data_IF_665930747560
#
_entry.id   IF_665930747560
#
_cell.length_a   1.000
_cell.length_b   1.000
_cell.length_c   1.000
_cell.angle_alpha   90.00
_cell.angle_beta   90.00
_cell.angle_gamma   90.00
#
_symmetry.space_group_name_H-M   'P 1'
#
loop_
_entity.id
_entity.type
_entity.pdbx_description
1 polymer ?
#
# COMPACT_ATOMS: atom_id res chain seq x y z
N UNK A 1 -27.80 18.17 58.21
CA UNK A 1 -29.04 17.26 58.31
C UNK A 1 -29.66 17.33 57.40
N UNK A 2 -30.09 16.07 57.36
CA UNK A 2 -31.06 15.76 55.92
C UNK A 2 -30.78 16.74 54.78
N UNK A 3 -30.65 15.59 53.35
CA UNK A 3 -31.54 14.66 53.09
C UNK A 3 -31.45 14.36 51.81
N UNK A 4 -30.86 12.94 51.14
CA UNK A 4 -31.43 12.38 49.84
C UNK A 4 -31.02 11.48 49.75
N UNK A 5 -31.95 10.87 48.93
CA UNK A 5 -32.31 9.28 48.91
C UNK A 5 -31.40 8.29 47.83
N UNK A 6 -31.56 7.22 48.12
CA UNK A 6 -30.69 5.83 47.59
C UNK A 6 -31.82 5.38 46.46
N UNK A 7 -31.33 5.04 45.24
CA UNK A 7 -31.45 3.66 44.07
C UNK A 7 -29.89 3.36 43.71
N UNK A 8 -29.87 1.65 43.84
CA UNK A 8 -28.79 1.08 43.58
C UNK A 8 -29.51 0.78 41.64
N UNK A 9 -28.35 0.05 41.05
CA UNK A 9 -28.80 0.09 39.85
C UNK A 9 -28.09 -1.43 39.60
N UNK A 10 -28.66 -2.49 38.63
CA UNK A 10 -28.26 -3.79 38.47
C UNK A 10 -27.70 -3.64 37.37
N UNK A 11 -26.56 -4.89 36.87
CA UNK A 11 -25.99 -4.40 35.94
C UNK A 11 -26.35 -5.69 35.16
N UNK A 12 -26.61 -5.49 33.83
CA UNK A 12 -26.78 -5.70 32.87
C UNK A 12 -26.21 -6.94 31.72
N UNK A 13 -26.05 -7.87 32.05
CA UNK A 13 -25.57 -9.15 31.13
C UNK A 13 -25.66 -8.98 29.92
N UNK A 14 -24.39 -9.38 28.43
CA UNK A 14 -24.97 -9.36 27.70
C UNK A 14 -24.50 -10.39 27.18
N UNK A 15 -25.53 -11.15 26.09
CA UNK A 15 -25.36 -12.89 26.09
C UNK A 15 -24.30 -12.91 25.14
N UNK A 16 -23.68 -14.23 24.75
CA UNK A 16 -23.33 -14.51 23.33
C UNK A 16 -24.46 -14.71 22.93
N UNK A 17 -24.42 -15.12 21.65
CA UNK A 17 -24.95 -15.77 20.80
C UNK A 17 -23.97 -16.39 19.21
N UNK A 18 -24.23 -17.33 20.34
CA UNK A 18 -23.32 -18.53 19.09
C UNK A 18 -24.26 -19.35 18.31
N UNK A 19 -24.09 -19.32 17.28
CA UNK A 19 -25.50 -20.27 16.27
C UNK A 19 -23.89 -20.83 15.13
N UNK A 20 -23.46 -22.34 15.57
CA UNK A 20 -22.91 -23.08 15.03
C UNK A 20 -24.29 -23.98 14.31
N UNK A 21 -24.20 -23.94 13.00
CA UNK A 21 -25.03 -24.56 12.04
C UNK A 21 -24.00 -25.80 11.46
N UNK A 22 -24.35 -26.86 12.17
CA UNK A 22 -23.73 -28.35 11.67
C UNK A 22 -25.05 -28.86 10.38
N UNK A 23 -24.08 -28.88 9.17
CA UNK A 23 -24.47 -29.40 7.79
C UNK A 23 -24.25 -30.95 7.62
N UNK A 24 -24.88 -31.64 7.67
CA UNK A 24 -24.72 -33.18 7.63
C UNK A 24 -24.85 -33.72 6.12
N UNK A 25 -23.37 -34.58 5.89
CA UNK A 25 -22.91 -35.07 4.53
C UNK A 25 -24.24 -35.88 4.02
N UNK A 26 -24.25 -35.96 2.73
CA UNK A 26 -25.71 -37.48 2.40
C UNK A 26 -24.96 -36.99 1.35
N UNK A 27 -24.69 -39.17 1.08
CA UNK A 27 -24.37 -39.53 0.09
C UNK A 27 -25.07 -39.32 -1.23
N UNK A 28 -24.50 -39.91 -2.46
CA UNK A 28 -25.57 -40.21 -3.62
C UNK A 28 -24.98 -38.91 -4.36
N UNK A 29 -24.18 -39.67 -5.73
CA UNK A 29 -23.95 -41.34 -6.37
C UNK A 29 -23.33 -41.43 -7.60
N UNK A 30 -22.54 -41.76 -8.18
CA UNK A 30 -21.42 -42.13 -9.03
C UNK A 30 -22.15 -42.25 -10.33
N UNK A 31 -21.45 -41.72 -11.40
CA UNK A 31 -21.99 -41.86 -12.59
C UNK A 31 -20.68 -42.35 -13.70
N UNK A 32 -20.25 -43.42 -13.43
CA UNK A 32 -19.35 -43.95 -15.00
C UNK A 32 -19.81 -43.46 -16.06
N UNK A 33 -19.01 -43.41 -17.02
CA UNK A 33 -19.17 -43.20 -18.55
C UNK A 33 -17.23 -43.90 -19.18
N UNK A 34 -17.64 -44.71 -19.38
CA UNK A 34 -15.81 -44.84 -20.13
C UNK A 34 -15.92 -45.39 -21.08
N UNK A 35 -14.82 -44.94 -22.60
CA UNK A 35 -14.59 -45.92 -23.14
C UNK A 35 -14.91 -45.20 -25.04
N UNK A 36 -14.12 -44.81 -25.62
CA UNK A 36 -12.91 -45.55 -26.17
C UNK A 36 -12.11 -44.92 -27.26
N UNK A 37 -10.95 -45.71 -27.52
CA UNK A 37 -9.94 -45.12 -28.21
C UNK A 37 -10.41 -45.28 -29.75
N UNK A 38 -9.33 -44.14 -30.64
CA UNK A 38 -8.66 -44.43 -32.06
C UNK A 38 -9.27 -44.64 -33.32
N UNK A 39 -8.86 -44.03 -34.46
CA UNK A 39 -8.48 -44.15 -35.27
C UNK A 39 -7.65 -42.90 -36.57
N UNK A 40 -7.16 -42.88 -37.46
CA UNK A 40 -5.94 -42.58 -38.05
C UNK A 40 -6.72 -42.25 -39.07
N UNK A 41 -6.13 -40.67 -40.09
CA UNK A 41 -6.61 -40.32 -41.55
C UNK A 41 -6.56 -40.97 -42.37
N UNK A 42 -6.78 -40.63 -43.51
CA UNK A 42 -5.87 -40.11 -44.47
C UNK A 42 -6.14 -38.83 -45.92
N UNK A 43 -5.51 -38.19 -46.41
CA UNK A 43 -5.82 -36.89 -46.87
C UNK A 43 -6.63 -36.33 -47.68
N UNK A 44 -6.88 -35.00 -48.08
CA UNK A 44 -7.16 -34.11 -48.94
C UNK A 44 -8.12 -33.87 -49.37
N UNK A 45 -8.94 -32.48 -48.44
CA UNK A 45 -9.82 -32.17 -49.56
C UNK A 45 -9.72 -30.28 -48.48
N UNK A 46 -9.18 -29.59 -49.56
CA UNK A 46 -9.47 -28.19 -49.01
C UNK A 46 -10.57 -27.44 -49.07
N UNK A 47 -10.82 -27.13 -48.07
CA UNK A 47 -12.36 -26.07 -48.32
C UNK A 47 -11.94 -24.93 -47.10
N UNK A 48 -11.82 -23.95 -47.67
CA UNK A 48 -11.39 -22.70 -47.01
C UNK A 48 -12.57 -22.25 -46.34
N UNK A 49 -13.45 -22.56 -45.36
CA UNK A 49 -14.36 -21.87 -44.51
C UNK A 49 -13.86 -20.70 -43.46
N UNK A 50 -13.97 -19.33 -43.69
CA UNK A 50 -13.54 -18.88 -42.51
C UNK A 50 -14.75 -18.75 -41.57
N UNK A 51 -14.35 -19.29 -40.53
CA UNK A 51 -15.37 -19.14 -38.90
C UNK A 51 -14.80 -17.99 -38.81
N UNK A 52 -15.67 -16.84 -38.95
CA UNK A 52 -15.97 -15.64 -38.47
C UNK A 52 -16.22 -16.60 -36.66
N UNK A 53 -15.47 -16.20 -35.53
CA UNK A 53 -16.02 -15.99 -34.10
C UNK A 53 -17.10 -15.18 -33.93
N UNK A 54 -17.78 -15.30 -33.53
CA UNK A 54 -18.68 -13.96 -33.09
C UNK A 54 -17.84 -13.20 -31.84
N UNK A 55 -17.50 -11.47 -32.56
CA UNK A 55 -16.90 -11.00 -31.25
C UNK A 55 -17.81 -10.52 -30.65
N UNK A 56 -17.54 -10.94 -29.24
CA UNK A 56 -18.95 -10.70 -27.85
C UNK A 56 -18.25 -8.99 -27.80
N UNK A 57 -19.52 -8.32 -28.21
CA UNK A 57 -18.94 -7.08 -28.15
C UNK A 57 -19.90 -6.83 -26.43
N UNK A 58 -18.79 -6.23 -25.85
CA UNK A 58 -19.52 -6.11 -24.08
C UNK A 58 -20.38 -5.39 -24.09
N UNK A 59 -20.86 -5.39 -23.17
CA UNK A 59 -22.61 -4.45 -22.86
C UNK A 59 -22.46 -3.07 -22.86
N UNK A 60 -22.80 -2.56 -23.95
CA UNK A 60 -22.83 -1.22 -24.62
C UNK A 60 -23.71 -0.65 -23.13
N UNK A 61 -23.05 0.14 -22.11
CA UNK A 61 -23.83 1.05 -21.40
C UNK A 61 -22.49 2.10 -20.73
N UNK A 62 -21.29 2.03 -21.39
CA UNK A 62 -20.02 3.15 -21.14
C UNK A 62 -20.45 4.25 -21.63
N UNK A 63 -20.97 4.96 -21.61
CA UNK A 63 -20.89 6.16 -22.02
C UNK A 63 -22.40 7.31 -21.16
N UNK A 64 -22.07 7.50 -20.57
CA UNK A 64 -22.59 8.35 -19.39
C UNK A 64 -21.74 8.94 -18.48
N UNK A 65 -20.58 9.42 -18.41
CA UNK A 65 -19.90 10.60 -17.53
C UNK A 65 -19.16 11.11 -18.46
N UNK A 66 -19.22 11.94 -19.22
CA UNK A 66 -18.35 12.96 -19.95
C UNK A 66 -18.12 14.06 -18.99
N UNK A 67 -17.20 13.77 -18.06
CA UNK A 67 -16.57 14.91 -17.01
C UNK A 67 -15.21 14.56 -18.04
N UNK A 68 -15.23 16.48 -18.41
CA UNK A 68 -13.96 17.21 -19.24
C UNK A 68 -12.77 16.46 -19.13
N UNK A 69 -12.51 15.15 -19.77
CA UNK A 69 -11.65 14.59 -20.27
C UNK A 69 -10.29 15.46 -20.61
N UNK A 70 -9.17 15.92 -19.47
CA UNK A 70 -8.37 17.07 -19.96
C UNK A 70 -7.37 16.23 -21.47
N UNK A 71 -7.67 16.62 -22.33
CA UNK A 71 -6.84 16.13 -23.96
C UNK A 71 -5.41 15.34 -23.76
N UNK A 72 -5.28 14.92 -24.19
CA UNK A 72 -4.01 14.14 -24.14
C UNK A 72 -2.48 15.05 -23.55
N UNK A 73 -2.79 16.26 -24.65
CA UNK A 73 -1.78 17.12 -24.76
C UNK A 73 -1.16 18.24 -23.74
N UNK A 74 -2.13 18.08 -22.39
CA UNK A 74 -2.12 18.99 -21.80
C UNK A 74 -1.51 18.21 -19.62
N UNK A 75 -1.78 16.47 -19.87
CA UNK A 75 -1.22 16.35 -18.99
C UNK A 75 0.41 16.55 -18.81
N UNK A 76 1.39 16.93 -19.31
CA UNK A 76 2.73 17.34 -19.40
C UNK A 76 2.66 18.52 -18.83
N UNK A 77 1.56 19.41 -18.96
CA UNK A 77 1.39 21.33 -17.80
C UNK A 77 1.97 21.06 -16.98
N UNK A 78 1.82 19.89 -16.07
CA UNK A 78 1.85 19.59 -14.28
C UNK A 78 3.62 19.13 -14.28
N UNK A 79 4.36 19.28 -14.98
CA UNK A 79 5.35 18.44 -14.81
C UNK A 79 6.22 19.78 -14.02
N UNK A 80 6.80 19.36 -12.73
CA UNK A 80 7.92 19.91 -12.23
C UNK A 80 9.04 21.01 -13.41
N UNK A 81 9.20 22.30 -12.99
CA UNK A 81 10.53 22.66 -13.70
C UNK A 81 11.52 22.06 -13.65
N UNK A 82 12.53 22.08 -14.99
CA UNK A 82 13.43 21.19 -14.89
C UNK A 82 14.08 20.06 -15.24
N UNK A 83 12.45 19.12 -14.78
CA UNK A 83 12.98 17.86 -14.96
C UNK A 83 12.67 17.73 -16.47
N UNK A 84 13.38 16.54 -17.23
CA UNK A 84 12.94 15.79 -17.98
C UNK A 84 12.65 14.11 -17.55
N UNK A 85 11.33 14.10 -18.11
CA UNK A 85 10.43 12.59 -18.09
C UNK A 85 9.66 12.53 -19.39
N UNK A 86 9.17 11.34 -19.67
CA UNK A 86 8.44 10.71 -20.53
C UNK A 86 6.82 11.21 -19.95
N UNK A 87 5.59 11.50 -20.75
CA UNK A 87 4.78 11.56 -19.65
C UNK A 87 3.80 10.20 -19.80
N UNK A 88 3.83 9.50 -18.47
CA UNK A 88 2.63 8.16 -18.46
C UNK A 88 1.64 8.31 -18.93
N UNK A 89 0.83 7.59 -19.76
CA UNK A 89 -0.01 7.30 -20.22
C UNK A 89 -0.96 5.78 -19.30
N UNK A 90 -1.34 6.12 -18.00
CA UNK A 90 -1.71 4.84 -17.35
C UNK A 90 -3.09 4.31 -17.70
N UNK A 91 -3.15 2.91 -17.47
CA UNK A 91 -4.27 2.16 -17.51
C UNK A 91 -5.11 2.25 -16.31
N UNK A 92 -6.31 2.56 -16.62
CA UNK A 92 -7.39 2.84 -15.19
C UNK A 92 -8.21 1.57 -15.49
N UNK A 93 -8.64 0.86 -13.94
CA UNK A 93 -9.36 -0.46 -13.84
C UNK A 93 -10.34 0.15 -13.15
N UNK A 94 -11.37 -0.26 -13.18
CA UNK A 94 -12.30 -0.35 -11.81
C UNK A 94 -12.52 -1.71 -10.99
N UNK A 95 -12.79 -1.40 -9.72
CA UNK A 95 -12.65 -2.41 -9.03
C UNK A 95 -13.66 -2.95 -8.71
N UNK A 96 -14.89 -4.49 -8.94
CA UNK A 96 -15.65 -4.52 -8.22
C UNK A 96 -16.21 -4.26 -7.10
N UNK A 97 -17.50 -4.27 -6.68
CA UNK A 97 -17.61 -4.40 -5.30
C UNK A 97 -17.01 -5.61 -4.19
N UNK A 98 -17.19 -6.82 -4.88
CA UNK A 98 -16.52 -7.86 -3.94
C UNK A 98 -15.77 -8.64 -5.23
N UNK A 99 -14.48 -9.42 -4.57
CA UNK A 99 -14.10 -10.39 -5.30
C UNK A 99 -14.74 -12.04 -5.28
N UNK A 100 -14.83 -12.48 -6.01
CA UNK A 100 -15.62 -13.91 -5.70
C UNK A 100 -14.87 -14.96 -6.32
N UNK A 101 -13.97 -14.52 -6.96
CA UNK A 101 -13.18 -15.66 -7.99
C UNK A 101 -13.73 -16.43 -9.10
N UNK A 102 -14.62 -14.94 -9.90
CA UNK A 102 -15.79 -15.21 -11.13
C UNK A 102 -14.38 -15.77 -12.47
N UNK A 103 -15.01 -15.52 -13.58
CA UNK A 103 -13.95 -15.67 -14.63
C UNK A 103 -13.32 -13.72 -15.08
N UNK A 104 -14.20 -13.25 -14.87
CA UNK A 104 -13.97 -11.71 -14.64
C UNK A 104 -13.11 -11.25 -14.07
N UNK A 105 -12.74 -11.54 -12.34
CA UNK A 105 -12.35 -11.11 -11.18
C UNK A 105 -10.90 -12.03 -11.68
N UNK A 106 -10.53 -13.45 -12.35
CA UNK A 106 -9.36 -13.66 -12.51
C UNK A 106 -8.53 -13.13 -13.91
N UNK A 107 -9.46 -12.60 -14.90
CA UNK A 107 -9.09 -11.94 -16.27
C UNK A 107 -8.78 -10.01 -15.84
N UNK A 108 -9.63 -9.40 -14.48
CA UNK A 108 -8.84 -8.39 -14.28
C UNK A 108 -7.51 -8.50 -13.53
N UNK A 109 -7.34 -9.88 -12.68
CA UNK A 109 -6.04 -9.77 -11.67
C UNK A 109 -4.89 -10.30 -12.81
N UNK A 110 -5.36 -10.75 -13.79
CA UNK A 110 -3.97 -10.80 -14.99
C UNK A 110 -3.69 -9.70 -15.51
N UNK A 111 -5.01 -8.78 -16.09
CA UNK A 111 -4.67 -7.28 -16.67
C UNK A 111 -3.55 -6.25 -15.69
N UNK A 112 -4.25 -6.32 -14.86
CA UNK A 112 -3.26 -6.01 -13.27
C UNK A 112 -1.97 -6.28 -12.98
N UNK A 113 -1.57 -7.41 -13.26
CA UNK A 113 -0.45 -7.93 -12.97
C UNK A 113 0.22 -7.68 -14.37
N UNK A 114 0.19 -7.82 -15.46
CA UNK A 114 0.56 -8.02 -16.66
C UNK A 114 1.16 -6.21 -16.95
N UNK A 115 -0.20 -4.90 -16.00
CA UNK A 115 0.07 -4.11 -16.26
C UNK A 115 1.25 -3.83 -15.20
N UNK A 116 1.23 -3.83 -14.30
CA UNK A 116 2.31 -3.83 -12.95
C UNK A 116 3.83 -4.25 -13.58
N UNK A 117 4.03 -5.07 -14.70
CA UNK A 117 5.27 -5.63 -14.92
C UNK A 117 5.69 -5.11 -16.40
N UNK A 118 4.32 -4.02 -16.68
CA UNK A 118 5.12 -3.44 -18.14
C UNK A 118 5.19 -1.95 -17.78
N UNK A 119 4.51 -1.56 -16.48
CA UNK A 119 4.58 -0.32 -16.40
C UNK A 119 4.83 0.34 -14.95
N UNK A 120 5.04 -0.74 -14.04
CA UNK A 120 5.47 -0.52 -12.41
C UNK A 120 4.34 0.06 -11.66
N UNK A 121 3.24 0.76 -12.14
CA UNK A 121 1.97 1.34 -11.77
C UNK A 121 0.87 1.26 -12.53
N UNK A 122 -0.71 1.19 -11.94
CA UNK A 122 -1.66 1.14 -12.29
C UNK A 122 -2.27 2.20 -11.88
N UNK A 123 -3.62 2.73 -12.38
CA UNK A 123 -4.92 3.42 -11.49
C UNK A 123 -5.82 2.65 -11.48
N UNK A 124 -6.59 3.05 -10.34
CA UNK A 124 -7.76 2.15 -9.66
C UNK A 124 -8.99 3.76 -9.74
N UNK A 125 -10.21 3.96 -10.82
CA UNK A 125 -11.37 4.55 -10.51
C UNK A 125 -11.64 4.80 -9.31
N UNK A 126 -12.17 5.62 -8.67
CA UNK A 126 -12.44 6.07 -7.17
C UNK A 126 -14.20 6.43 -7.70
N UNK A 127 -15.18 5.72 -6.85
CA UNK A 127 -16.29 6.00 -6.52
C UNK A 127 -16.53 7.21 -5.97
N UNK A 128 -18.29 7.74 -6.09
CA UNK A 128 -18.44 8.86 -5.32
C UNK A 128 -17.89 8.89 -3.73
N UNK A 129 -18.14 7.81 -2.99
CA UNK A 129 -17.64 7.86 -1.67
C UNK A 129 -16.34 8.29 -1.45
N UNK A 130 -15.33 7.18 -2.18
CA UNK A 130 -14.18 7.54 -2.36
C UNK A 130 -13.86 8.88 -2.63
N UNK A 131 -14.03 9.63 -3.34
CA UNK A 131 -14.10 11.02 -4.15
C UNK A 131 -14.21 11.60 -2.85
N UNK A 132 -14.84 11.69 -2.12
CA UNK A 132 -16.01 12.19 -1.41
C UNK A 132 -15.01 12.62 0.25
N UNK A 133 -14.28 11.16 0.64
CA UNK A 133 -13.64 11.03 1.92
C UNK A 133 -11.96 11.29 1.18
N UNK A 134 -11.46 11.08 0.39
CA UNK A 134 -10.36 11.75 -0.35
C UNK A 134 -10.81 13.32 -0.42
N UNK A 135 -11.39 14.29 -0.32
CA UNK A 135 -11.76 15.64 -0.22
C UNK A 135 -11.61 16.16 0.98
N UNK A 136 -12.69 15.68 2.12
CA UNK A 136 -12.43 15.37 3.03
C UNK A 136 -11.02 15.62 3.89
N UNK A 137 -10.77 14.62 3.31
CA UNK A 137 -8.82 14.21 4.00
C UNK A 137 -7.87 15.11 3.76
N UNK A 138 -7.65 15.46 2.48
CA UNK A 138 -6.84 16.77 1.64
C UNK A 138 -7.27 18.12 2.59
N UNK A 139 -8.74 18.27 2.63
CA UNK A 139 -8.81 19.36 3.60
C UNK A 139 -8.59 19.41 4.52
N UNK A 140 -8.37 18.19 5.46
CA UNK A 140 -8.09 18.14 7.11
C UNK A 140 -6.44 18.22 6.82
N UNK A 141 -5.68 17.57 5.68
CA UNK A 141 -4.24 17.40 5.63
C UNK A 141 -4.01 19.42 5.02
N UNK A 142 -4.64 20.11 4.48
CA UNK A 142 -4.00 21.46 4.29
C UNK A 142 -4.67 22.52 5.86
N UNK A 143 -5.56 22.01 6.52
CA UNK A 143 -5.69 23.12 7.60
C UNK A 143 -4.79 22.31 8.77
N UNK A 144 -4.22 21.28 9.03
CA UNK A 144 -2.94 20.54 10.04
C UNK A 144 -1.65 21.09 9.45
N UNK A 145 -1.16 21.18 8.10
CA UNK A 145 -0.14 21.77 7.61
C UNK A 145 -0.40 23.29 7.71
N UNK A 146 -1.10 24.32 7.57
CA UNK A 146 -1.32 25.41 8.30
C UNK A 146 -1.03 26.03 9.67
N UNK A 147 -1.24 25.20 10.55
CA UNK A 147 -0.63 25.28 12.00
C UNK A 147 0.62 25.56 12.26
N UNK A 148 1.00 27.09 13.69
CA UNK A 148 1.98 27.18 13.88
C UNK A 148 3.12 25.87 13.79
N UNK A 149 4.37 25.89 13.36
CA UNK A 149 5.46 25.05 13.61
C UNK A 149 5.36 24.57 15.21
N UNK A 150 5.32 25.27 15.92
CA UNK A 150 5.18 24.54 16.88
C UNK A 150 4.38 23.78 17.33
N UNK A 151 2.82 24.19 16.91
CA UNK A 151 1.65 22.70 17.03
C UNK A 151 1.83 21.51 16.19
N UNK A 152 2.80 21.82 15.18
CA UNK A 152 2.68 20.89 14.37
C UNK A 152 3.78 19.86 15.05
N UNK A 153 4.73 20.70 15.80
CA UNK A 153 6.26 19.80 16.25
C UNK A 153 5.70 18.92 17.42
N UNK A 154 4.80 19.73 18.37
CA UNK A 154 4.23 18.75 19.49
C UNK A 154 3.48 17.26 18.73
N UNK A 155 3.05 17.38 17.80
CA UNK A 155 2.38 16.31 17.19
C UNK A 155 3.68 14.89 17.02
N UNK A 156 4.12 14.71 17.93
CA UNK A 156 5.00 13.36 18.03
C UNK A 156 5.07 12.37 19.10
N UNK A 157 5.39 10.95 19.40
CA UNK A 157 5.42 10.21 20.28
C UNK A 157 6.11 9.62 20.17
N UNK A 158 6.87 9.14 21.29
CA UNK A 158 8.10 8.13 21.73
C UNK A 158 8.17 6.81 21.46
N UNK A 159 7.24 6.13 21.23
CA UNK A 159 6.78 4.85 21.25
C UNK A 159 6.34 3.77 19.53
N UNK A 160 5.78 5.15 18.88
CA UNK A 160 5.07 5.38 17.47
C UNK A 160 6.19 6.11 17.08
N UNK A 161 6.06 5.62 15.39
CA UNK A 161 6.70 6.89 14.58
C UNK A 161 5.94 7.56 13.79
N UNK A 162 4.70 7.25 14.28
CA UNK A 162 3.34 8.44 13.94
C UNK A 162 3.25 10.24 14.45
N UNK A 163 2.58 10.75 13.77
CA UNK A 163 2.74 11.91 13.94
C UNK A 163 3.56 13.23 12.86
N UNK A 164 4.03 13.98 13.29
CA UNK A 164 4.88 15.61 12.67
C UNK A 164 6.25 14.63 12.13
N UNK A 165 6.39 15.11 10.77
CA UNK A 165 8.26 14.94 10.33
C UNK A 165 7.71 16.42 9.73
N UNK A 166 8.93 17.63 10.11
CA UNK A 166 9.31 18.59 9.58
C UNK A 166 9.94 18.49 8.06
N UNK A 167 9.86 19.39 7.37
CA UNK A 167 10.69 19.90 5.86
C UNK A 167 12.00 19.23 6.63
N UNK A 168 12.72 18.57 6.01
CA UNK A 168 13.87 18.70 5.65
C UNK A 168 15.01 17.58 7.16
N UNK A 169 13.93 17.19 7.46
CA UNK A 169 14.41 15.89 8.93
C UNK A 169 14.48 14.72 8.06
N UNK A 170 13.60 13.86 6.82
CA UNK A 170 13.91 13.18 6.75
C UNK A 170 14.57 12.87 5.71
N UNK A 171 15.57 12.21 5.63
CA UNK A 171 17.01 11.80 4.69
C UNK A 171 16.70 10.53 3.73
N UNK A 172 16.68 10.30 2.23
CA UNK A 172 16.96 9.63 1.39
C UNK A 172 18.29 9.81 0.42
N UNK A 173 18.81 8.94 0.81
CA UNK A 173 20.72 8.67 0.16
C UNK A 173 21.37 10.21 0.63
N UNK A 174 21.09 10.31 1.27
CA UNK A 174 22.10 11.40 2.54
C UNK A 174 21.76 12.57 2.39
N UNK A 175 20.80 13.19 1.35
CA UNK A 175 19.97 14.02 1.06
C UNK A 175 18.50 14.62 1.67
N UNK A 176 18.62 15.68 2.60
CA UNK A 176 17.33 16.09 3.03
C UNK A 176 16.17 16.33 2.51
N UNK A 177 15.22 15.25 2.38
CA UNK A 177 13.69 15.15 1.63
C UNK A 177 12.73 16.92 1.98
N UNK A 178 12.61 17.28 1.03
CA UNK A 178 11.38 18.86 1.33
C UNK A 178 10.11 18.26 2.02
N UNK A 179 9.55 17.47 1.81
CA UNK A 179 7.93 17.29 2.16
C UNK A 179 8.17 17.53 4.12
N UNK A 180 6.58 18.39 4.55
CA UNK A 180 6.43 18.23 5.61
C UNK A 180 5.33 16.76 5.42
N UNK A 181 5.75 15.81 6.76
CA UNK A 181 4.65 14.75 6.81
C UNK A 181 4.23 14.29 8.13
N UNK A 182 2.85 14.00 8.17
CA UNK A 182 2.07 13.48 9.22
C UNK A 182 2.21 11.95 8.86
N UNK A 183 2.92 11.17 9.73
CA UNK A 183 2.30 9.79 9.77
C UNK A 183 1.45 9.03 10.65
N UNK A 184 0.46 8.55 10.11
CA UNK A 184 -0.74 7.56 10.59
C UNK A 184 -0.39 6.22 10.50
N UNK A 185 0.10 5.55 12.03
CA UNK A 185 0.62 3.91 11.87
C UNK A 185 -1.02 3.79 12.28
N UNK A 186 -0.81 2.58 12.98
CA UNK A 186 -1.71 1.63 13.78
C UNK A 186 -1.79 2.83 15.04
N UNK A 187 -3.28 3.09 15.13
CA UNK A 187 -3.54 3.64 16.41
C UNK A 187 -3.46 3.18 17.33
N UNK A 188 -2.87 2.49 18.12
CA UNK A 188 -2.95 1.78 19.42
C UNK A 188 -2.65 2.42 20.63
N UNK A 189 -3.90 2.51 21.49
CA UNK A 189 -4.25 2.71 22.81
C UNK A 189 -2.83 2.43 23.70
N UNK A 190 -2.94 3.00 24.75
CA UNK A 190 -1.45 2.60 25.93
C UNK A 190 -1.46 1.42 26.91
N UNK A 191 -2.53 0.97 26.66
CA UNK A 191 -3.30 0.22 27.46
C UNK A 191 -3.18 -0.97 26.28
N UNK A 192 -3.27 -1.33 25.23
CA UNK A 192 -2.94 -2.44 24.04
C UNK A 192 -1.92 -2.94 24.32
N UNK A 193 -2.08 -4.61 24.77
CA UNK A 193 -0.79 -5.47 24.84
C UNK A 193 0.38 -5.26 24.74
N UNK A 194 0.40 -4.95 23.00
CA UNK A 194 1.61 -4.59 22.74
C UNK A 194 2.41 -3.82 22.76
N UNK A 195 1.84 -2.25 23.13
CA UNK A 195 2.31 -1.36 23.82
C UNK A 195 2.68 -1.39 25.07
N UNK A 196 1.97 -2.10 26.01
CA UNK A 196 2.37 -2.51 27.43
C UNK A 196 3.61 -3.31 26.87
N UNK A 197 3.89 -4.31 26.58
CA UNK A 197 4.50 -5.14 26.20
C UNK A 197 6.00 -4.62 25.40
N UNK A 198 5.95 -3.26 25.37
CA UNK A 198 6.91 -2.27 25.04
C UNK A 198 7.68 -2.61 23.32
N UNK A 199 6.73 -3.26 22.45
CA UNK A 199 6.80 -3.66 21.53
C UNK A 199 7.16 -2.39 20.54
N UNK A 200 8.31 -2.87 19.14
CA UNK A 200 8.98 -1.71 19.08
C UNK A 200 8.07 -1.02 17.83
N UNK A 201 7.88 0.74 17.86
CA UNK A 201 6.98 1.05 16.69
C UNK A 201 5.49 1.74 17.14
N UNK A 202 5.16 0.80 18.12
CA UNK A 202 3.76 0.49 18.86
C UNK A 202 3.19 1.24 19.73
N UNK A 203 2.33 2.60 19.41
CA UNK A 203 1.60 3.39 20.34
C UNK A 203 1.12 4.43 19.98
N UNK A 204 0.41 5.02 20.68
CA UNK A 204 -1.01 5.85 20.29
C UNK A 204 -0.94 6.67 18.98
N UNK A 205 -1.22 7.54 17.49
CA UNK A 205 -0.67 8.37 16.91
C UNK A 205 -0.89 9.55 17.46
N UNK A 206 -0.01 10.55 17.50
CA UNK A 206 -0.40 11.71 18.35
C UNK A 206 -0.89 13.44 17.56
N UNK A 207 -2.59 12.58 17.27
CA UNK A 207 -3.51 13.31 16.60
C UNK A 207 -3.55 15.36 17.31
N UNK A 208 -3.49 15.45 16.36
CA UNK A 208 -3.72 17.44 16.77
C UNK A 208 -4.96 18.07 17.91
N UNK A 209 -5.96 16.89 16.91
CA UNK A 209 -7.38 17.54 17.08
C UNK A 209 -8.24 16.27 16.75
N UNK A 210 -9.81 16.39 17.13
CA UNK A 210 -10.41 15.29 16.03
C UNK A 210 -10.46 15.98 14.55
N UNK A 211 -11.08 17.09 14.27
CA UNK A 211 -11.17 18.02 13.15
C UNK A 211 -10.29 16.67 11.68
N UNK A 212 -8.54 16.54 12.44
CA UNK A 212 -7.86 15.80 11.66
C UNK A 212 -8.33 14.41 11.47
N UNK A 213 -7.91 13.91 12.76
CA UNK A 213 -8.45 12.22 13.20
C UNK A 213 -9.05 11.50 12.42
N UNK A 214 -10.72 12.21 12.54
CA UNK A 214 -12.06 11.86 11.92
C UNK A 214 -11.77 11.34 10.20
N UNK A 215 -11.40 12.57 9.51
CA UNK A 215 -11.56 12.60 8.05
C UNK A 215 -10.36 11.79 7.39
N UNK A 216 -9.09 11.26 8.21
CA UNK A 216 -8.24 10.65 7.95
C UNK A 216 -8.54 9.12 8.40
N UNK A 217 -8.58 9.10 9.17
CA UNK A 217 -8.93 7.45 9.61
C UNK A 217 -10.26 6.67 8.80
N UNK A 218 -11.26 7.80 8.33
CA UNK A 218 -12.44 7.29 7.57
C UNK A 218 -12.02 6.95 6.15
N UNK A 219 -10.43 7.82 5.90
CA UNK A 219 -10.04 7.33 4.21
C UNK A 219 -9.35 6.42 4.69
N UNK A 220 -8.52 6.16 5.47
CA UNK A 220 -7.33 5.17 5.57
C UNK A 220 -8.20 3.93 5.61
N UNK A 221 -9.08 3.98 6.87
CA UNK A 221 -10.13 2.61 6.81
C UNK A 221 -11.03 2.26 4.77
N UNK A 222 -11.44 3.23 4.34
CA UNK A 222 -11.62 2.77 3.03
C UNK A 222 -10.56 2.34 2.11
N UNK A 223 -9.37 2.68 2.08
CA UNK A 223 -7.94 2.62 1.40
C UNK A 223 -7.98 1.14 1.47
N UNK A 224 -7.97 0.53 3.37
CA UNK A 224 -7.59 -0.57 3.61
C UNK A 224 -8.36 -1.85 2.45
N UNK A 225 -10.04 -1.70 2.68
CA UNK A 225 -10.98 -2.16 2.07
C UNK A 225 -10.71 -1.89 0.64
N UNK A 226 -9.90 -1.59 -0.36
CA UNK A 226 -9.28 -1.34 -1.17
C UNK A 226 -8.12 -2.21 -1.56
N UNK A 227 -7.59 -1.73 -0.82
CA UNK A 227 -6.15 -2.88 -0.47
C UNK A 227 -5.84 -4.30 -0.46
N UNK A 228 -7.23 -4.57 0.31
CA UNK A 228 -7.61 -6.38 -0.09
C UNK A 228 -8.19 -6.48 -1.21
N UNK A 229 -9.12 -5.81 -2.05
CA UNK A 229 -9.65 -6.56 -2.79
C UNK A 229 -8.39 -6.28 -3.79
N UNK A 230 -7.36 -5.15 -4.41
CA UNK A 230 -6.08 -5.22 -5.04
C UNK A 230 -5.21 -6.18 -4.74
N UNK A 231 -4.98 -6.84 -3.46
CA UNK A 231 -4.47 -8.27 -3.06
C UNK A 231 -5.31 -9.41 -3.63
N UNK A 232 -6.63 -9.86 -3.63
CA UNK A 232 -7.25 -10.95 -3.86
C UNK A 232 -7.33 -11.06 -5.55
N UNK A 233 -7.54 -9.82 -6.43
CA UNK A 233 -7.06 -9.37 -7.65
C UNK A 233 -5.71 -10.40 -8.16
N UNK A 234 -4.71 -9.68 -7.43
CA UNK A 234 -3.39 -10.39 -7.53
C UNK A 234 -2.97 -11.85 -7.60
N UNK A 235 -3.78 -12.22 -6.39
CA UNK A 235 -3.91 -13.50 -6.02
C UNK A 235 -4.24 -14.38 -7.22
N UNK A 236 -5.55 -14.02 -7.86
CA UNK A 236 -5.86 -14.78 -9.31
C UNK A 236 -5.13 -14.26 -10.11
N UNK A 237 -4.60 -13.34 -10.83
CA UNK A 237 -3.64 -12.89 -11.56
C UNK A 237 -2.59 -13.38 -11.88
N UNK A 238 -1.80 -14.02 -11.09
CA UNK A 238 -0.52 -14.84 -10.26
C UNK A 238 -0.69 -16.09 -10.33
N UNK A 239 -2.24 -16.55 -10.26
CA UNK A 239 -2.73 -17.80 -10.45
C UNK A 239 -2.38 -18.57 -9.22
N UNK A 240 -1.84 -17.94 -7.91
CA UNK A 240 -1.71 -18.35 -6.64
C UNK A 240 -3.18 -18.76 -6.29
N UNK A 241 -2.81 -19.61 -4.98
CA UNK A 241 -4.20 -19.92 -4.34
C UNK A 241 -4.68 -18.46 -3.45
N UNK A 242 -6.19 -18.04 -3.49
CA UNK A 242 -6.81 -17.28 -2.46
C UNK A 242 -6.37 -17.48 -0.78
N UNK A 243 -6.03 -15.90 -0.64
CA UNK A 243 -5.40 -16.26 0.56
C UNK A 243 -3.92 -16.54 0.93
N UNK A 244 -2.97 -16.34 -0.29
CA UNK A 244 -1.61 -16.62 -0.44
C UNK A 244 -1.09 -15.25 -0.57
N UNK A 245 -1.39 -14.23 -0.53
CA UNK A 245 -1.02 -13.01 -0.19
C UNK A 245 -1.74 -12.24 1.09
N UNK A 246 -3.22 -12.07 1.19
CA UNK A 246 -4.29 -11.48 2.10
C UNK A 246 -4.20 -12.22 3.56
N UNK A 247 -3.17 -13.52 3.73
CA UNK A 247 -2.91 -13.98 4.66
C UNK A 247 -2.07 -13.44 5.85
N UNK A 248 -0.65 -12.35 5.15
CA UNK A 248 -0.24 -11.45 5.35
C UNK A 248 -0.64 -9.72 6.51
N UNK A 249 -1.58 -10.11 5.56
CA UNK A 249 -2.35 -8.58 5.93
C UNK A 249 -3.75 -8.74 7.00
N UNK A 250 -3.42 -10.02 7.89
CA UNK A 250 -4.13 -10.08 9.12
C UNK A 250 -3.77 -9.17 9.78
N UNK A 251 -4.54 -8.21 10.33
CA UNK A 251 -4.24 -7.19 11.75
C UNK A 251 -2.92 -6.60 10.81
N UNK A 252 -2.71 -6.25 9.63
CA UNK A 252 -1.74 -5.71 8.96
C UNK A 252 -0.81 -4.10 9.14
N UNK A 253 0.11 -4.12 9.31
CA UNK A 253 0.78 -2.68 10.07
C UNK A 253 0.88 -1.71 8.80
N UNK A 254 -0.58 -1.86 8.26
CA UNK A 254 -1.09 -0.13 7.26
C UNK A 254 -0.83 0.60 7.98
N UNK A 255 -0.04 1.96 7.05
CA UNK A 255 0.40 3.11 7.36
C UNK A 255 0.22 4.15 6.46
N UNK A 256 0.32 5.83 6.38
CA UNK A 256 0.05 6.47 5.60
C UNK A 256 0.53 7.29 6.07
N UNK A 257 1.33 8.15 4.90
CA UNK A 257 1.82 9.75 4.95
C UNK A 257 1.15 10.37 4.35
N UNK A 258 1.03 11.58 5.03
CA UNK A 258 0.01 12.72 4.73
C UNK A 258 1.44 13.80 4.32
N UNK A 259 1.46 14.00 3.33
CA UNK A 259 2.18 14.72 2.89
C UNK A 259 2.18 15.85 1.98
N UNK A 260 2.92 17.31 2.43
CA UNK A 260 2.45 18.23 1.90
C UNK A 260 3.92 18.73 1.84
N UNK A 261 4.13 19.16 0.21
CA UNK A 261 5.75 19.51 -0.82
C UNK A 261 5.12 21.08 -0.10
N UNK A 262 6.73 22.09 -0.38
CA UNK A 262 6.78 23.53 -0.33
C UNK A 262 6.48 23.44 -1.84
N UNK A 263 6.32 25.09 -2.30
CA UNK A 263 6.50 25.38 -3.08
C UNK A 263 8.37 25.09 -3.79
N UNK A 264 8.74 25.24 -4.72
CA UNK A 264 10.30 25.19 -5.44
C UNK A 264 10.96 25.94 -4.72
N UNK A 265 10.29 27.81 -4.57
CA UNK A 265 11.16 28.93 -3.56
C UNK A 265 10.98 29.25 -2.44
N UNK A 266 10.11 27.58 -2.12
CA UNK A 266 9.98 27.78 -0.71
C UNK A 266 10.52 27.45 0.24
N UNK A 267 11.23 26.65 0.10
CA UNK A 267 12.15 25.35 0.40
C UNK A 267 13.49 26.09 1.80
N UNK A 268 13.48 25.40 2.38
CA UNK A 268 14.42 25.45 3.52
C UNK A 268 16.04 25.46 3.24
N UNK A 269 16.49 25.35 2.39
CA UNK A 269 17.98 24.68 1.65
C UNK A 269 18.88 23.87 2.46
N UNK A 270 17.89 22.85 2.83
CA UNK A 270 18.56 21.77 3.44
C UNK A 270 19.00 20.58 2.34
N UNK A 271 17.99 20.48 1.41
CA UNK A 271 18.06 19.57 0.85
C UNK A 271 18.44 19.95 -1.08
N UNK A 272 18.55 18.84 -2.03
CA UNK A 272 18.98 19.21 -3.57
C UNK A 272 17.99 20.26 -4.21
N UNK A 273 18.39 21.01 -4.95
CA UNK A 273 17.62 22.37 -5.66
C UNK A 273 16.68 21.63 -6.40
N UNK A 274 15.42 21.88 -6.22
CA UNK A 274 14.26 21.25 -7.04
C UNK A 274 13.80 19.51 -6.89
N UNK A 275 14.38 18.61 -6.04
CA UNK A 275 14.36 17.84 -5.68
C UNK A 275 12.71 18.19 -4.24
N UNK A 276 11.99 16.93 -4.55
CA UNK A 276 11.29 17.07 -3.46
C UNK A 276 11.80 15.82 -2.37
N UNK A 277 11.21 14.51 -2.93
CA UNK A 277 11.86 13.35 -2.26
C UNK A 277 12.70 12.53 -3.28
N UNK A 278 14.04 11.81 -2.49
CA UNK A 278 14.74 10.98 -3.64
C UNK A 278 14.27 9.74 -4.24
N UNK A 279 15.14 9.08 -5.22
CA UNK A 279 14.47 8.33 -5.29
C UNK A 279 14.50 6.80 -4.76
N UNK A 280 13.58 6.18 -4.24
CA UNK A 280 13.58 4.94 -3.48
C UNK A 280 12.47 4.38 -3.83
N UNK A 281 12.94 3.26 -3.83
CA UNK A 281 11.13 1.90 -3.02
C UNK A 281 10.63 2.15 -1.66
N UNK A 282 9.35 1.65 -1.48
CA UNK A 282 8.60 1.51 -0.36
C UNK A 282 8.83 0.24 0.11
N UNK A 283 8.79 0.20 1.23
CA UNK A 283 8.94 -1.37 1.85
C UNK A 283 8.04 -2.43 2.21
N UNK A 284 6.87 -2.13 1.72
CA UNK A 284 5.86 -3.56 1.94
C UNK A 284 5.15 -4.21 0.25
N UNK A 285 3.85 -4.03 0.71
CA UNK A 285 3.25 -4.87 -0.50
C UNK A 285 2.56 -3.78 -1.78
N UNK A 286 1.55 -2.82 -0.86
CA UNK A 286 1.22 -1.78 -2.33
C UNK A 286 1.00 -0.35 -1.29
N UNK A 287 1.33 0.42 -2.58
CA UNK A 287 0.68 1.53 -1.69
C UNK A 287 -0.17 2.57 -2.83
N UNK A 288 -1.01 2.46 -2.62
CA UNK A 288 -2.50 3.25 -2.83
C UNK A 288 -1.89 4.91 -2.45
N UNK A 289 -1.85 6.03 -3.30
CA UNK A 289 -1.46 7.12 -3.59
C UNK A 289 -2.50 8.06 -3.98
N UNK A 290 -2.92 8.98 -3.47
CA UNK A 290 -4.03 10.17 -4.43
C UNK A 290 -3.21 11.47 -4.32
N UNK A 291 -3.47 12.23 -5.21
CA UNK A 291 -2.43 13.60 -5.14
C UNK A 291 -3.36 14.58 -5.66
N UNK A 292 -3.11 15.78 -5.37
CA UNK A 292 -3.99 17.21 -5.97
C UNK A 292 -3.41 17.37 -7.26
N UNK A 293 -4.13 18.62 -7.78
CA UNK A 293 -3.63 18.97 -9.35
C UNK A 293 -2.57 19.60 -9.63
N UNK A 294 -1.46 19.45 -8.82
CA UNK A 294 -0.10 20.30 -8.90
C UNK A 294 0.73 18.99 -9.60
N UNK A 295 0.56 17.72 -9.51
CA UNK A 295 1.74 17.29 -9.84
C UNK A 295 3.61 17.24 -9.33
N UNK A 296 3.60 15.97 -9.31
CA UNK A 296 5.47 15.88 -9.17
C UNK A 296 6.17 14.65 -8.78
N UNK A 297 5.46 13.53 -8.90
CA UNK A 297 5.73 12.22 -9.22
C UNK A 297 6.29 11.98 -10.45
N UNK A 298 7.52 11.20 -10.25
CA UNK A 298 7.75 10.28 -11.12
C UNK A 298 8.00 8.69 -10.77
N UNK A 299 8.09 7.69 -11.73
CA UNK A 299 8.26 6.24 -11.41
C UNK A 299 9.47 5.90 -12.47
N UNK A 300 9.73 4.89 -12.55
CA UNK A 300 11.04 4.08 -13.32
C UNK A 300 10.19 3.01 -13.23
N UNK A 301 9.73 2.57 -14.42
CA UNK A 301 9.20 1.09 -15.01
C UNK A 301 10.30 0.20 -14.72
N UNK A 302 9.56 -1.59 -14.82
CA UNK A 302 10.31 -2.38 -14.64
C UNK A 302 11.16 -2.48 -15.87
N UNK A 303 12.64 -3.25 -15.62
CA UNK A 303 13.73 -3.60 -16.85
C UNK A 303 14.12 -4.51 -16.28
N UNK A 304 14.99 -5.32 -17.14
CA UNK A 304 15.56 -6.69 -16.72
C UNK A 304 17.09 -6.51 -17.07
N UNK A 305 17.55 -5.31 -17.16
CA UNK A 305 18.90 -5.37 -16.91
C UNK A 305 19.00 -4.54 -15.90
N UNK A 306 18.27 -3.81 -14.94
CA UNK A 306 18.69 -3.37 -13.76
C UNK A 306 17.20 -4.43 -12.26
N UNK A 307 18.38 -4.66 -11.86
CA UNK A 307 18.20 -5.14 -10.53
C UNK A 307 18.35 -4.52 -8.87
N UNK A 308 17.92 -4.68 -8.31
CA UNK A 308 17.91 -4.31 -6.94
C UNK A 308 16.93 -5.09 -5.97
N UNK A 309 17.62 -5.23 -4.45
CA UNK A 309 16.84 -5.87 -3.69
C UNK A 309 16.87 -4.68 -1.86
N UNK A 310 16.05 -4.11 -1.68
CA UNK A 310 15.86 -2.92 -1.21
C UNK A 310 16.18 -3.52 0.57
N UNK A 311 15.45 -4.78 0.90
CA UNK A 311 15.76 -5.56 1.81
C UNK A 311 17.43 -6.01 2.66
N UNK A 312 18.24 -5.94 1.23
CA UNK A 312 19.45 -6.60 1.51
C UNK A 312 20.68 -5.60 1.29
N UNK A 313 20.14 -4.37 0.28
CA UNK A 313 20.90 -3.35 -0.27
C UNK A 313 19.73 -2.02 -0.61
N UNK A 314 20.43 -0.52 -0.23
CA UNK A 314 19.44 0.24 0.06
C UNK A 314 19.38 0.78 -1.20
N UNK A 315 18.36 1.16 -1.72
CA UNK A 315 17.46 1.35 -3.86
C UNK A 315 17.22 2.66 -3.03
N UNK A 316 17.71 3.70 -1.99
CA UNK A 316 17.94 5.05 -1.61
C UNK A 316 18.93 5.44 -3.06
N UNK A 317 18.26 6.09 -3.50
CA UNK A 317 19.34 7.12 -4.92
C UNK A 317 19.31 5.87 -5.96
N UNK A 318 18.61 4.92 -6.21
CA UNK A 318 18.82 4.44 -7.48
C UNK A 318 18.57 4.68 -8.47
N UNK A 319 19.50 5.28 -9.69
CA UNK A 319 19.17 6.11 -10.93
C UNK A 319 18.46 7.03 -10.86
N UNK A 320 19.04 7.85 -9.59
CA UNK A 320 18.48 9.21 -9.28
C UNK A 320 18.53 10.51 -10.59
N UNK A 321 19.51 10.43 -11.11
CA UNK A 321 20.06 11.33 -12.02
C UNK A 321 19.61 10.64 -13.50
N UNK A 322 19.65 9.23 -13.58
CA UNK A 322 19.30 8.17 -14.70
C UNK A 322 18.05 9.04 -15.44
N UNK A 323 18.35 8.91 -17.01
CA UNK A 323 17.11 9.27 -18.14
C UNK A 323 16.52 7.75 -17.78
N UNK A 324 14.99 7.75 -18.02
CA UNK A 324 14.35 6.33 -18.22
C UNK A 324 13.27 6.50 -17.26
N UNK A 325 13.16 7.68 -16.27
CA UNK A 325 11.81 8.22 -15.06
C UNK A 325 10.84 8.68 -16.61
N UNK A 326 9.29 8.38 -15.89
CA UNK A 326 8.26 8.56 -16.18
C UNK A 326 7.40 9.56 -15.30
N UNK A 327 6.69 10.69 -15.61
CA UNK A 327 5.92 11.64 -15.38
C UNK A 327 4.76 11.11 -15.03
N UNK A 328 4.09 11.13 -13.92
CA UNK A 328 2.42 10.76 -13.56
C UNK A 328 1.94 12.03 -13.61
N UNK A 329 0.95 12.09 -14.36
CA UNK A 329 0.20 13.26 -14.24
C UNK A 329 -1.03 13.04 -13.36
N UNK A 330 -1.26 14.63 -12.85
CA UNK A 330 -3.13 14.20 -11.60
C UNK A 330 -3.53 14.29 -12.99
N UNK A 331 -4.61 12.49 -12.43
CA UNK A 331 -5.81 12.80 -12.97
C UNK A 331 -6.36 12.71 -11.85
N UNK A 332 -7.97 13.77 -11.64
CA UNK A 332 -8.91 13.29 -11.01
C UNK A 332 -9.63 12.46 -10.78
N UNK A 333 -10.10 11.67 -9.52
CA UNK A 333 -11.22 10.19 -9.62
C UNK A 333 -10.42 9.45 -9.42
N UNK A 334 -8.84 9.39 -9.45
CA UNK A 334 -8.39 8.08 -9.61
C UNK A 334 -7.16 7.84 -8.35
N UNK A 335 -6.83 6.54 -8.03
CA UNK A 335 -5.76 6.46 -6.95
C UNK A 335 -4.97 5.59 -7.96
N UNK A 336 -3.59 5.81 -7.50
CA UNK A 336 -2.57 5.24 -8.48
C UNK A 336 -1.99 3.76 -7.15
N UNK A 337 -1.41 2.76 -8.30
CA UNK A 337 -1.06 2.04 -7.16
C UNK A 337 0.42 1.40 -7.44
N UNK A 338 1.28 1.65 -6.84
CA UNK A 338 2.74 0.69 -7.06
C UNK A 338 2.99 -0.06 -6.04
N UNK A 339 3.99 -1.24 -6.13
CA UNK A 339 4.43 -1.88 -5.90
C UNK A 339 5.56 -1.79 -4.83
N UNK A 340 5.48 -2.82 -3.54
CA UNK A 340 6.75 -1.96 -2.44
C UNK A 340 7.70 -3.87 -2.91
N UNK A 341 8.65 -3.75 -1.85
CA UNK A 341 9.59 -4.00 -1.79
C UNK A 341 9.01 -5.86 -1.19
N UNK A 342 8.29 -5.88 -0.23
CA UNK A 342 7.55 -7.12 0.23
C UNK A 342 7.22 -7.95 -0.69
N UNK A 343 6.32 -7.06 -1.84
CA UNK A 343 5.46 -8.21 -2.98
C UNK A 343 6.64 -8.38 -3.68
N UNK A 344 7.45 -7.72 -3.87
CA UNK A 344 8.83 -8.07 -5.22
C UNK A 344 9.79 -9.52 -4.34
N UNK A 345 9.83 -9.33 -3.33
CA UNK A 345 9.84 -10.41 -2.26
C UNK A 345 9.25 -11.79 -2.53
N UNK A 346 7.84 -11.06 -1.98
CA UNK A 346 7.22 -12.60 -1.73
C UNK A 346 6.98 -13.34 -3.62
N UNK A 347 6.92 -12.45 -4.68
CA UNK A 347 6.88 -12.80 -6.07
C UNK A 347 8.37 -13.26 -7.17
N UNK A 348 9.14 -13.64 -6.12
CA UNK A 348 10.90 -13.80 -6.66
C UNK A 348 11.35 -13.12 -7.83
N UNK A 349 11.25 -11.48 -7.38
CA UNK A 349 11.20 -10.68 -8.98
C UNK A 349 10.34 -11.00 -9.37
N UNK A 350 8.89 -11.74 -10.00
CA UNK A 350 7.94 -11.84 -11.15
C UNK A 350 7.58 -10.38 -10.96
N UNK A 351 7.34 -9.82 -9.95
CA UNK A 351 6.88 -8.27 -10.02
C UNK A 351 8.10 -7.26 -9.40
N UNK A 352 8.10 -6.07 -9.67
CA UNK A 352 9.64 -5.45 -8.78
C UNK A 352 8.92 -4.47 -8.19
N UNK A 353 9.34 -4.10 -7.09
CA UNK A 353 9.02 -2.64 -6.29
C UNK A 353 9.59 -1.36 -7.33
N UNK A 354 8.74 -0.49 -7.25
CA UNK A 354 8.71 0.56 -8.14
C UNK A 354 9.70 1.71 -8.01
N UNK A 355 10.19 2.38 -8.07
CA UNK A 355 11.49 3.15 -7.99
C UNK A 355 10.57 4.38 -8.39
N UNK A 356 10.59 5.86 -7.48
CA UNK A 356 9.85 6.60 -7.40
C UNK A 356 10.47 7.69 -6.56
N UNK A 357 10.28 8.77 -7.37
CA UNK A 357 10.90 10.07 -6.67
C UNK A 357 10.16 11.36 -6.99
N UNK A 358 9.92 12.26 -6.23
CA UNK A 358 9.35 13.94 -6.48
C UNK A 358 9.94 14.47 -6.52
N UNK A 359 9.58 15.67 -7.70
CA UNK A 359 10.07 17.26 -7.73
C UNK A 359 9.05 18.18 -7.29
N UNK A 360 9.80 18.88 -7.04
CA UNK A 360 8.99 20.33 -6.61
C UNK A 360 8.51 21.30 -7.39
N UNK A 361 7.02 21.86 -7.26
CA UNK A 361 6.33 22.60 -8.67
C UNK A 361 6.87 24.35 -8.15
N UNK A 362 6.06 24.79 -8.65
CA UNK A 362 5.74 26.01 -8.36
C UNK A 362 4.66 26.70 -7.22
N UNK A 363 4.01 25.68 -6.87
CA UNK A 363 2.80 25.31 -5.84
C UNK A 363 3.12 24.71 -4.91
N UNK A 364 2.33 24.81 -3.91
CA UNK A 364 2.79 23.68 -2.84
C UNK A 364 1.44 22.61 -2.78
N UNK A 365 2.22 21.05 -3.09
CA UNK A 365 1.69 19.88 -3.76
C UNK A 365 1.51 19.06 -2.28
N UNK A 366 0.22 18.53 -1.90
CA UNK A 366 -0.53 17.41 -0.91
C UNK A 366 -0.85 16.15 -1.81
N UNK A 367 -0.44 15.28 -0.92
CA UNK A 367 -0.55 13.75 -1.34
C UNK A 367 -1.07 12.95 -0.18
N UNK A 368 -1.71 12.01 -0.01
CA UNK A 368 -1.80 11.09 0.63
C UNK A 368 -1.24 9.64 0.16
N UNK A 369 -0.12 9.03 0.69
CA UNK A 369 0.40 7.77 0.17
C UNK A 369 0.34 6.49 1.36
N UNK A 370 -1.31 5.95 1.05
CA UNK A 370 -1.12 4.33 1.81
C UNK A 370 -0.54 2.98 1.70
N UNK A 371 -0.12 2.41 2.70
CA UNK A 371 0.70 1.44 2.78
C UNK A 371 -0.01 0.24 3.00
N UNK A 372 -0.34 -0.48 1.84
CA UNK A 372 -1.37 -1.73 2.75
C UNK A 372 -0.12 -2.79 3.06
N UNK A 373 0.26 -2.66 4.39
CA UNK A 373 1.28 -4.04 4.47
C UNK A 373 1.18 -5.20 5.19
N UNK A 374 2.00 -6.04 5.42
CA UNK A 374 2.10 -7.20 6.13
C UNK A 374 1.98 -7.18 7.65
N UNK A 375 1.83 -7.78 8.49
CA UNK A 375 1.23 -7.73 10.09
C UNK A 375 2.78 -7.49 10.41
N UNK A 376 3.04 -6.46 11.64
CA UNK A 376 4.12 -6.23 12.51
C UNK A 376 4.98 -7.68 12.24
N UNK A 377 4.50 -9.12 12.45
CA UNK A 377 4.80 -9.99 12.90
C UNK A 377 4.86 -11.29 12.06
N UNK A 378 4.51 -11.18 10.90
CA UNK A 378 4.68 -11.57 9.72
C UNK A 378 6.59 -11.82 9.39
N UNK A 379 6.50 -12.80 9.20
CA UNK A 379 7.87 -13.40 8.30
C UNK A 379 7.02 -13.84 6.87
N UNK A 380 7.50 -12.91 5.62
CA UNK A 380 7.78 -12.97 4.77
C UNK A 380 8.45 -14.15 3.75
N UNK A 381 7.86 -15.07 3.16
CA UNK A 381 8.71 -15.98 2.43
C UNK A 381 7.80 -16.15 0.99
N UNK A 382 9.01 -16.37 0.15
CA UNK A 382 8.63 -16.60 -1.10
C UNK A 382 7.82 -17.77 -2.41
N UNK A 383 7.24 -17.36 -2.94
CA UNK A 383 5.79 -18.20 -2.89
C UNK A 383 6.74 -18.78 -4.17
N UNK A 384 6.60 -19.98 -3.77
CA UNK A 384 7.47 -21.97 -4.52
C UNK A 384 6.43 -21.85 -5.27
N UNK A 385 4.91 -21.80 -5.48
CA UNK A 385 4.26 -22.54 -6.43
C UNK A 385 2.42 -21.44 -6.94
N UNK A 386 3.13 -21.41 -8.42
CA UNK A 386 2.36 -20.12 -8.91
C UNK A 386 3.26 -19.10 -9.54
N UNK A 387 3.03 -18.39 -10.18
CA UNK A 387 3.85 -17.24 -10.40
C UNK A 387 3.79 -17.17 -12.21
N UNK A 388 3.55 -17.42 -13.20
CA UNK A 388 3.67 -18.01 -14.34
C UNK A 388 4.92 -18.47 -14.84
N UNK A 389 4.83 -19.52 -14.15
CA UNK A 389 5.98 -20.87 -14.46
C UNK A 389 7.79 -20.36 -14.28
N UNK A 390 7.95 -19.16 -13.09
CA UNK A 390 9.23 -19.04 -13.44
C UNK A 390 10.09 -18.88 -12.24
N UNK A 391 10.90 -19.41 -11.65
CA UNK A 391 11.90 -19.18 -11.11
C UNK A 391 12.33 -18.78 -9.66
N UNK A 392 12.12 -19.90 -8.84
CA UNK A 392 13.11 -19.41 -7.54
C UNK A 392 14.06 -18.76 -7.89
N UNK A 393 14.21 -17.53 -7.16
CA UNK A 393 15.75 -16.74 -6.89
C UNK A 393 17.03 -17.65 -6.16
N UNK A 394 17.42 -18.79 -6.26
CA UNK A 394 18.25 -19.55 -5.82
C UNK A 394 19.13 -18.37 -4.64
N UNK A 395 19.06 -17.46 -4.63
CA UNK A 395 20.10 -16.43 -4.12
C UNK A 395 18.84 -15.92 -2.38
N UNK A 396 17.42 -16.04 -2.54
CA UNK A 396 16.88 -15.94 -1.50
C UNK A 396 16.20 -17.01 -0.32
N UNK A 397 16.57 -16.59 0.78
CA UNK A 397 16.53 -17.37 1.76
C UNK A 397 15.37 -17.95 2.32
N UNK A 398 15.62 -19.42 2.87
CA UNK A 398 13.78 -19.97 3.09
C UNK A 398 13.74 -19.07 4.63
N UNK A 399 14.28 -18.22 5.16
CA UNK A 399 14.06 -17.48 6.28
C UNK A 399 13.23 -17.10 6.16
N UNK A 400 13.42 -16.33 5.30
CA UNK A 400 12.41 -15.08 5.20
C UNK A 400 12.54 -13.83 5.32
N UNK A 401 12.01 -12.56 5.63
CA UNK A 401 11.87 -11.11 5.57
C UNK A 401 10.89 -11.13 6.78
N UNK A 402 11.33 -10.88 8.15
CA UNK A 402 10.20 -10.01 9.10
C UNK A 402 9.81 -8.98 8.81
N UNK A 403 8.62 -8.48 8.47
CA UNK A 403 8.44 -7.19 8.16
C UNK A 403 8.46 -6.27 9.35
N UNK A 404 7.92 -6.63 10.64
CA UNK A 404 8.41 -5.58 11.37
C UNK A 404 9.92 -4.86 11.86
N UNK A 405 10.45 -6.17 11.39
CA UNK A 405 12.26 -5.69 11.89
C UNK A 405 12.23 -4.92 10.58
N UNK A 406 12.03 -5.24 9.37
CA UNK A 406 12.44 -4.28 7.94
C UNK A 406 11.47 -3.20 8.25
N UNK A 407 10.29 -2.85 8.51
CA UNK A 407 9.66 -1.90 8.81
C UNK A 407 10.33 -0.65 9.93
N UNK A 408 10.95 -1.34 11.19
CA UNK A 408 11.93 -0.84 11.95
C UNK A 408 13.35 -0.10 12.11
N UNK A 409 14.05 -0.97 10.58
CA UNK A 409 15.14 -0.42 10.27
C UNK A 409 14.86 0.36 9.27
N UNK A 410 13.92 0.69 8.52
CA UNK A 410 13.71 1.39 7.49
C UNK A 410 13.43 3.16 8.36
N UNK A 411 12.32 2.80 9.27
CA UNK A 411 12.32 3.92 10.20
C UNK A 411 13.21 4.53 10.95
N UNK A 412 14.40 3.79 11.66
CA UNK A 412 15.24 3.86 12.34
C UNK A 412 16.65 4.80 11.22
N UNK A 413 16.73 4.35 10.19
CA UNK A 413 17.93 5.10 9.08
C UNK A 413 16.98 6.31 8.83
N UNK A 414 15.54 6.64 8.88
CA UNK A 414 15.19 7.85 7.74
C UNK A 414 14.84 8.90 9.17
N UNK A 415 14.63 8.21 10.36
CA UNK A 415 14.99 9.43 11.70
C UNK A 415 15.32 9.05 12.76
N UNK A 416 17.13 9.02 12.68
CA UNK A 416 18.31 8.25 13.68
C UNK A 416 18.02 9.18 14.78
N UNK A 417 17.73 10.57 14.82
CA UNK A 417 17.39 11.28 15.95
C UNK A 417 16.46 11.69 16.76
N UNK A 418 14.83 10.96 16.32
CA UNK A 418 13.86 10.99 16.55
C UNK A 418 13.79 10.50 18.01
N UNK A 419 12.96 11.30 18.76
CA UNK A 419 12.66 10.69 20.43
C UNK A 419 11.90 8.88 19.98
N UNK A 420 11.54 8.75 18.93
CA UNK A 420 11.06 7.50 19.07
C UNK A 420 12.06 6.74 18.97
N UNK A 421 13.07 7.15 18.28
CA UNK A 421 14.30 5.99 17.67
C UNK A 421 15.49 5.86 19.46
N UNK A 422 15.71 6.87 19.55
CA UNK A 422 16.24 6.97 21.17
C UNK A 422 15.85 6.33 21.93
N UNK A 423 14.47 6.08 22.17
CA UNK A 423 13.59 5.21 22.96
C UNK A 423 13.68 4.06 23.29
N UNK A 424 13.58 3.63 21.57
CA UNK A 424 13.42 2.05 21.39
C UNK A 424 15.05 2.11 21.37
N UNK A 425 16.00 2.45 21.37
CA UNK A 425 17.43 2.12 21.81
C UNK A 425 17.52 2.26 23.23
N UNK A 426 17.08 2.99 23.81
CA UNK A 426 17.49 3.21 25.26
C UNK A 426 16.93 2.05 26.18
N UNK A 427 15.23 1.69 25.74
CA UNK A 427 14.90 0.42 25.95
C UNK A 427 14.85 -0.85 25.76
N UNK A 428 15.79 -1.10 24.59
CA UNK A 428 16.29 -2.17 24.03
C UNK A 428 15.28 -3.19 23.13
N UNK A 429 14.11 -2.31 22.75
CA UNK A 429 12.77 -2.47 21.97
C UNK A 429 13.31 -3.46 20.64
N UNK A 430 14.80 -2.94 20.43
CA UNK A 430 15.15 -3.75 18.91
C UNK A 430 15.45 -5.03 18.87
N UNK A 431 15.98 -5.59 20.09
CA UNK A 431 15.99 -6.77 20.58
C UNK A 431 14.74 -7.89 20.79
N UNK A 432 13.75 -6.84 21.00
CA UNK A 432 12.35 -7.58 20.94
C UNK A 432 11.94 -8.07 19.46
N UNK A 433 12.46 -7.79 18.61
CA UNK A 433 12.04 -7.92 17.17
C UNK A 433 12.46 -9.60 16.53
N UNK A 434 13.77 -10.18 17.62
CA UNK A 434 14.11 -11.69 17.25
C UNK A 434 13.52 -12.48 17.74
N UNK A 435 12.33 -12.39 19.01
CA UNK A 435 11.69 -12.70 19.76
C UNK A 435 10.85 -13.81 19.21
N UNK A 436 10.28 -14.93 19.37
CA UNK A 436 9.19 -15.61 18.69
C UNK A 436 7.64 -15.06 18.85
N UNK A 437 7.10 -14.33 19.72
CA UNK A 437 5.62 -13.67 19.97
C UNK A 437 5.97 -12.17 19.14
N UNK A 438 7.05 -11.90 18.51
CA UNK A 438 7.09 -10.95 17.78
C UNK A 438 7.35 -11.75 15.71
N UNK A 439 7.30 -12.59 15.78
CA UNK A 439 7.77 -13.27 14.59
C UNK A 439 6.61 -14.29 14.19
N UNK A 440 5.24 -14.78 14.77
CA UNK A 440 4.44 -15.71 14.88
C UNK A 440 2.95 -14.92 14.93
N UNK A 441 2.53 -14.81 13.67
CA UNK A 441 1.33 -14.26 13.21
C UNK A 441 0.28 -14.64 14.21
N UNK A 442 -0.94 -13.88 14.87
CA UNK A 442 -1.77 -14.11 15.67
C UNK A 442 -1.20 -14.54 17.32
N UNK A 443 0.07 -14.57 17.52
CA UNK A 443 0.97 -14.42 18.81
C UNK A 443 0.31 -13.00 19.57
N UNK A 444 -0.38 -13.11 20.91
CA UNK A 444 -0.27 -12.17 21.63
C UNK A 444 0.47 -12.22 22.78
N UNK A 445 1.44 -10.87 23.24
CA UNK A 445 2.08 -10.90 24.10
C UNK A 445 1.29 -11.79 25.61
N UNK A 446 2.12 -12.48 26.38
CA UNK A 446 1.66 -12.58 27.58
C UNK A 446 1.85 -12.06 28.79
N UNK A 447 0.55 -11.80 29.56
CA UNK A 447 0.64 -10.28 30.47
C UNK A 447 2.31 -10.87 31.42
N UNK A 448 3.02 -9.90 31.40
CA UNK A 448 4.14 -10.07 32.63
C UNK A 448 3.50 -9.87 33.48
N UNK A 449 3.86 -11.27 34.39
CA UNK A 449 3.29 -11.23 35.81
C UNK A 449 4.01 -10.78 36.91
N UNK A 450 4.06 -9.27 37.16
CA UNK A 450 4.44 -8.69 37.71
C UNK A 450 4.96 -9.51 39.20
#
# INVERSE_FOLDING_TARGET
MSCLATRPLLPLGRRLITSRARLSTAALGSLDIGFGNGMSMPPGFNINVARKQPRIQPPTNVAAAAEKIRTRDDLGKTMPPGYKAQVAHLETFQLPEKITGSASDRALGKAIIDTWRQEGIIQIAQNDLQKKLWNDAKTASKRFFRKPAAEKAACVDSQSYAGYIASGEEVTDGIADYSEIFTITKDLDLEEPRVRAKWPCHGPCPWPDVEMKEPMMNYVDNLGLEGEKILQLAEFGLGVAPGTLTQYTRDGWHHTRVLRFPPRNGTNGKGKEGRGIGSHTDYGLLVIAAQDDIGGLFIRRPRDDEKFANWKKSAAGHKEDAEGWFYVPPVDGVHTVILGDMMQYLTNNYLTATPHKVGLNTRERFVMAYFHEPSFQAVIKPINEGCGGMRTDPEQSDEGVHYGTHFTNMFMRNYPDRITTKRLLAENRYEKLSKPELRTMDAIPEPELD
#
